data_IF_826981742112
#
_entry.id   IF_826981742112
#
_cell.length_a   1.000
_cell.length_b   1.000
_cell.length_c   1.000
_cell.angle_alpha   90.00
_cell.angle_beta   90.00
_cell.angle_gamma   90.00
#
_symmetry.space_group_name_H-M   'P 1'
#
loop_
_entity.id
_entity.type
_entity.pdbx_description
1 polymer ?
#
# COMPACT_ATOMS: atom_id res chain seq x y z
N UNK A 1 -18.93 10.47 12.37
CA UNK A 1 -19.05 9.48 11.52
C UNK A 1 -20.24 9.89 10.37
N UNK A 2 -21.05 10.13 9.68
CA UNK A 2 -21.36 10.67 8.88
C UNK A 2 -21.70 10.18 7.34
N UNK A 3 -23.12 9.93 6.84
CA UNK A 3 -22.96 9.10 5.52
C UNK A 3 -24.24 10.17 4.49
N UNK A 4 -23.69 11.22 4.01
CA UNK A 4 -24.38 11.87 3.15
C UNK A 4 -24.81 13.41 4.43
N UNK A 5 -24.08 13.54 5.32
CA UNK A 5 -24.65 13.94 6.76
C UNK A 5 -25.68 13.65 7.55
N UNK A 6 -25.84 12.64 7.36
CA UNK A 6 -26.58 11.83 8.18
C UNK A 6 -25.84 10.83 9.64
N UNK A 7 -26.09 11.36 10.90
CA UNK A 7 -25.21 10.42 11.78
C UNK A 7 -25.15 9.16 11.86
N UNK A 8 -24.53 7.84 11.78
CA UNK A 8 -24.61 6.46 11.72
C UNK A 8 -25.59 5.99 12.63
N UNK A 9 -25.69 6.52 14.37
CA UNK A 9 -26.24 6.56 15.16
C UNK A 9 -27.97 6.49 14.50
N UNK A 10 -28.38 7.17 13.52
CA UNK A 10 -29.75 6.94 13.14
C UNK A 10 -30.22 5.80 12.60
N UNK A 11 -29.64 4.91 12.34
CA UNK A 11 -29.86 3.85 12.13
C UNK A 11 -29.43 2.72 13.60
N UNK A 12 -29.41 3.47 14.05
CA UNK A 12 -28.75 2.52 15.14
C UNK A 12 -27.64 1.51 14.75
N UNK A 13 -26.80 2.33 14.63
CA UNK A 13 -25.59 1.44 13.90
C UNK A 13 -24.07 1.99 14.56
N UNK A 14 -23.17 1.47 14.58
CA UNK A 14 -22.06 1.91 14.86
C UNK A 14 -21.30 1.21 13.89
N UNK A 15 -20.27 1.93 13.58
CA UNK A 15 -19.18 1.39 12.36
C UNK A 15 -18.16 0.40 13.78
N UNK A 16 -17.57 -0.42 12.90
CA UNK A 16 -16.39 -0.83 13.68
C UNK A 16 -15.04 -0.89 13.32
N UNK A 17 -14.12 -0.89 14.18
CA UNK A 17 -12.82 -0.29 13.68
C UNK A 17 -12.29 -1.33 12.53
N UNK A 18 -12.24 -2.32 12.01
CA UNK A 18 -11.91 -3.29 11.31
C UNK A 18 -12.08 -2.83 9.99
N UNK A 19 -13.32 -1.63 9.65
CA UNK A 19 -13.70 -1.41 8.45
C UNK A 19 -12.82 -0.63 7.92
N UNK A 20 -11.57 0.21 9.18
CA UNK A 20 -10.58 1.08 8.73
C UNK A 20 -9.60 0.34 7.70
N UNK A 21 -9.05 -0.89 7.96
CA UNK A 21 -8.60 -1.58 7.22
C UNK A 21 -8.35 -1.81 5.16
N UNK A 22 -9.48 -1.91 4.77
CA UNK A 22 -9.69 -1.59 3.56
C UNK A 22 -10.03 -0.29 2.84
N UNK A 23 -10.79 0.73 3.80
CA UNK A 23 -10.74 1.84 3.71
C UNK A 23 -9.79 2.97 3.65
N UNK A 24 -8.64 2.32 4.08
CA UNK A 24 -7.19 3.23 4.46
C UNK A 24 -5.89 2.97 3.24
N UNK A 25 -6.85 1.19 2.98
CA UNK A 25 -5.70 0.70 2.28
C UNK A 25 -5.32 1.18 0.88
N UNK A 26 -4.15 1.39 0.78
CA UNK A 26 -3.52 2.11 -0.83
C UNK A 26 -4.56 2.04 -1.77
N UNK A 27 -5.15 2.64 -3.09
CA UNK A 27 -5.41 1.93 -4.12
C UNK A 27 -4.23 1.22 -5.19
N UNK A 28 -4.84 0.42 -5.86
CA UNK A 28 -3.77 -0.57 -6.73
C UNK A 28 -3.54 0.55 -7.97
N UNK A 29 -2.24 1.17 -8.53
CA UNK A 29 -2.34 1.44 -10.00
C UNK A 29 -2.70 0.65 -10.69
N UNK A 30 -3.58 1.10 -12.18
CA UNK A 30 -4.05 0.26 -13.04
C UNK A 30 -2.79 0.00 -13.84
N UNK A 31 -2.87 -1.38 -14.65
CA UNK A 31 -1.48 -1.83 -14.94
C UNK A 31 -1.25 -1.04 -16.27
N UNK A 32 0.01 -0.71 -16.20
CA UNK A 32 0.97 0.33 -17.44
C UNK A 32 1.47 -0.54 -18.65
N UNK A 33 1.60 0.08 -19.51
CA UNK A 33 2.34 -0.48 -20.79
C UNK A 33 3.45 -0.42 -20.79
N UNK A 34 4.08 -1.34 -21.20
CA UNK A 34 5.59 -1.83 -20.95
C UNK A 34 6.14 -2.20 -22.05
N UNK A 35 7.29 -2.00 -22.17
CA UNK A 35 8.19 -2.08 -23.28
C UNK A 35 9.44 -2.90 -22.42
N UNK A 36 9.34 -4.36 -23.27
CA UNK A 36 10.55 -5.27 -23.04
C UNK A 36 11.18 -5.90 -24.13
N UNK A 37 12.00 -5.31 -24.20
CA UNK A 37 13.51 -6.00 -25.13
C UNK A 37 14.66 -6.82 -24.77
N UNK A 38 14.74 -7.85 -25.06
CA UNK A 38 15.91 -8.82 -24.96
C UNK A 38 16.98 -8.39 -24.66
N UNK A 39 17.14 -7.41 -25.53
CA UNK A 39 18.66 -6.61 -25.47
C UNK A 39 18.77 -5.26 -24.76
N UNK A 40 17.82 -5.02 -24.38
CA UNK A 40 17.82 -4.11 -23.04
C UNK A 40 17.89 -4.56 -21.65
N UNK A 41 18.19 -4.27 -20.38
CA UNK A 41 17.82 -4.80 -19.14
C UNK A 41 16.24 -4.01 -19.09
N UNK A 42 16.26 -4.69 -17.72
CA UNK A 42 14.77 -4.43 -17.41
C UNK A 42 13.73 -4.12 -18.28
N UNK A 43 12.66 -2.99 -18.02
CA UNK A 43 11.17 -2.89 -18.52
C UNK A 43 11.40 -1.27 -18.66
N UNK A 44 10.68 -0.72 -19.88
CA UNK A 44 10.51 0.84 -20.07
C UNK A 44 8.81 0.72 -19.63
N UNK A 45 8.43 1.10 -18.80
CA UNK A 45 6.83 1.50 -18.38
C UNK A 45 6.50 2.67 -18.97
N UNK A 46 5.56 3.05 -19.34
CA UNK A 46 4.32 4.36 -19.75
C UNK A 46 3.98 5.09 -18.71
N UNK A 47 4.73 5.75 -18.20
CA UNK A 47 4.14 6.19 -16.45
C UNK A 47 3.62 8.09 -16.65
N UNK A 48 3.55 8.41 -17.61
CA UNK A 48 3.09 9.68 -17.69
C UNK A 48 1.89 9.74 -17.44
N UNK A 49 0.82 9.14 -17.20
CA UNK A 49 -0.42 9.10 -16.39
C UNK A 49 -0.42 8.17 -15.56
N UNK A 50 -1.27 8.67 -14.13
CA UNK A 50 -1.49 8.10 -12.95
C UNK A 50 -3.27 7.47 -12.74
N UNK A 51 -3.28 6.69 -12.73
CA UNK A 51 -4.56 5.98 -12.68
C UNK A 51 -4.61 5.11 -11.97
N UNK A 52 -5.79 4.91 -11.13
CA UNK A 52 -5.89 3.57 -9.61
C UNK A 52 -7.31 2.91 -10.44
N UNK A 53 -7.16 1.48 -10.05
CA UNK A 53 -8.06 0.32 -10.38
C UNK A 53 -9.35 1.08 -9.26
N UNK A 54 -10.73 0.83 -9.47
CA UNK A 54 -11.90 0.29 -8.58
C UNK A 54 -11.95 -0.59 -7.69
N UNK A 55 -11.61 0.15 -6.35
CA UNK A 55 -11.75 -1.09 -5.15
C UNK A 55 -12.68 -1.19 -4.69
N UNK A 56 -12.74 -2.43 -4.13
CA UNK A 56 -14.04 -2.86 -3.00
C UNK A 56 -13.69 -2.30 -2.08
N UNK A 57 -14.53 -1.68 -0.71
CA UNK A 57 -14.28 -1.67 0.49
C UNK A 57 -15.04 -2.14 1.53
N UNK A 58 -15.22 -2.92 1.96
CA UNK A 58 -15.94 -3.53 3.53
C UNK A 58 -16.30 -2.84 4.38
N UNK A 59 -17.37 -2.57 4.84
CA UNK A 59 -17.52 -2.07 6.00
C UNK A 59 -18.73 -2.76 7.07
N UNK A 60 -18.00 -2.80 7.88
CA UNK A 60 -18.75 -3.57 9.45
C UNK A 60 -19.86 -2.66 10.24
N UNK A 61 -21.04 -2.33 10.23
CA UNK A 61 -21.80 -1.83 11.17
C UNK A 61 -22.23 -3.01 12.06
N UNK A 62 -22.36 -2.81 13.64
CA UNK A 62 -22.81 -2.95 14.24
C UNK A 62 -24.24 -2.40 14.67
N UNK A 63 -25.26 -3.48 14.86
CA UNK A 63 -26.87 -2.94 14.76
C UNK A 63 -27.20 -3.54 15.86
N UNK A 64 -27.86 -2.25 16.94
CA UNK A 64 -28.64 -3.01 17.83
C UNK A 64 -30.07 -2.17 18.02
N UNK A 65 -31.16 -3.00 19.07
CA UNK A 65 -32.39 -2.54 18.42
C UNK A 65 -33.15 -3.37 20.15
N UNK A 66 -34.12 -2.51 20.19
CA UNK A 66 -35.06 -3.03 21.09
C UNK A 66 -36.36 -3.58 20.73
N UNK A 67 -36.04 -5.26 20.52
CA UNK A 67 -37.29 -5.91 19.89
C UNK A 67 -36.61 -6.36 18.59
N UNK A 68 -37.60 -7.12 17.83
CA UNK A 68 -37.63 -7.49 16.37
C UNK A 68 -38.24 -6.88 15.48
N UNK A 69 -39.27 -6.30 15.79
CA UNK A 69 -39.97 -5.10 15.13
C UNK A 69 -38.92 -3.88 15.03
N UNK A 70 -38.17 -3.48 15.86
CA UNK A 70 -37.43 -2.10 15.73
C UNK A 70 -36.02 -2.31 14.98
N UNK A 71 -35.40 -3.46 15.22
CA UNK A 71 -34.46 -4.43 14.65
C UNK A 71 -34.49 -3.93 12.84
N UNK A 72 -35.65 -5.02 12.62
CA UNK A 72 -36.04 -4.55 10.88
C UNK A 72 -36.14 -3.55 10.52
N UNK A 73 -36.60 -2.63 11.46
CA UNK A 73 -37.42 -1.15 11.19
C UNK A 73 -36.19 -0.53 10.30
N UNK A 74 -34.84 -0.57 11.47
CA UNK A 74 -33.47 -0.10 11.07
C UNK A 74 -32.67 -0.66 10.04
N UNK A 75 -32.75 -1.45 9.88
CA UNK A 75 -31.96 -2.41 8.98
C UNK A 75 -32.87 -2.38 7.56
N UNK A 76 -34.09 -2.24 7.30
CA UNK A 76 -34.74 -1.58 6.04
C UNK A 76 -34.25 -0.38 5.99
N UNK A 77 -34.57 0.68 6.87
CA UNK A 77 -33.93 2.26 6.48
C UNK A 77 -32.35 2.20 6.46
N UNK A 78 -31.34 1.39 6.79
CA UNK A 78 -30.31 1.94 6.44
C UNK A 78 -30.40 0.78 4.97
N UNK A 79 -30.21 -0.22 4.90
CA UNK A 79 -30.68 -0.75 3.65
C UNK A 79 -31.44 0.09 2.55
N UNK A 80 -32.22 0.47 3.08
CA UNK A 80 -33.00 1.59 1.67
C UNK A 80 -32.15 3.14 1.61
N UNK A 81 -31.67 4.05 2.14
CA UNK A 81 -30.65 5.04 2.65
C UNK A 81 -29.49 4.44 1.62
N UNK A 82 -28.66 3.18 1.76
CA UNK A 82 -27.56 3.41 1.44
C UNK A 82 -27.68 2.25 0.09
N UNK A 83 -28.66 2.12 -0.43
CA UNK A 83 -28.76 1.70 -1.42
C UNK A 83 -29.58 2.31 -3.07
N UNK A 84 -30.02 3.76 -2.08
CA UNK A 84 -30.42 4.91 -3.14
C UNK A 84 -29.21 5.19 -4.35
N UNK A 85 -30.02 5.70 -5.24
CA UNK A 85 -29.08 5.62 -6.34
C UNK A 85 -27.94 7.03 -6.98
N UNK A 86 -26.67 6.20 -7.20
CA UNK A 86 -25.86 7.05 -7.21
C UNK A 86 -24.83 6.99 -5.62
N UNK A 87 -23.96 7.85 -5.19
CA UNK A 87 -22.67 7.69 -4.60
C UNK A 87 -23.11 8.25 -3.32
N UNK A 88 -22.55 7.67 -2.22
CA UNK A 88 -22.86 8.14 -0.74
C UNK A 88 -21.42 9.01 -0.23
N UNK A 89 -21.21 10.17 -0.11
CA UNK A 89 -20.34 10.81 0.51
C UNK A 89 -20.47 10.51 1.84
N UNK A 90 -19.03 9.60 2.26
CA UNK A 90 -18.80 8.89 3.46
C UNK A 90 -17.64 9.65 4.36
N UNK A 91 -18.04 10.20 5.51
CA UNK A 91 -17.00 10.96 6.34
C UNK A 91 -17.21 10.12 7.64
N UNK A 92 -16.02 8.75 7.57
CA UNK A 92 -16.34 8.07 8.42
C UNK A 92 -14.94 8.40 9.31
N UNK A 93 -13.73 8.72 9.04
CA UNK A 93 -13.02 9.65 9.45
C UNK A 93 -12.54 10.76 8.91
N UNK A 94 -12.38 11.63 10.13
CA UNK A 94 -12.37 13.17 10.46
C UNK A 94 -11.10 13.56 9.72
N UNK A 95 -11.20 14.17 8.73
CA UNK A 95 -10.40 15.21 7.93
C UNK A 95 -10.44 14.15 6.61
N UNK A 96 -11.40 13.06 6.26
CA UNK A 96 -10.92 12.08 5.43
C UNK A 96 -12.50 12.07 4.33
N UNK A 97 -12.89 12.52 3.64
CA UNK A 97 -14.31 12.08 2.57
C UNK A 97 -14.01 10.77 1.74
N UNK A 98 -14.75 10.26 1.41
CA UNK A 98 -15.14 9.22 0.41
C UNK A 98 -16.27 9.35 -0.11
N UNK A 99 -16.44 9.26 -1.71
CA UNK A 99 -17.28 8.68 -2.44
C UNK A 99 -17.77 7.21 -3.33
N UNK A 100 -18.27 6.53 -2.20
CA UNK A 100 -18.66 5.36 -2.18
C UNK A 100 -20.15 4.76 -2.38
N UNK A 101 -19.86 4.04 -3.78
CA UNK A 101 -21.24 3.52 -3.90
C UNK A 101 -21.86 1.96 -3.28
N UNK A 102 -22.71 1.66 -2.99
CA UNK A 102 -23.05 -0.10 -2.84
C UNK A 102 -22.82 -0.78 -3.75
N UNK A 103 -22.07 -1.78 -3.55
CA UNK A 103 -22.04 -2.89 -4.47
C UNK A 103 -22.89 -4.11 -3.99
N UNK A 104 -23.87 -4.55 -4.51
CA UNK A 104 -24.60 -5.62 -4.35
C UNK A 104 -24.31 -6.38 -3.21
N UNK A 105 -24.20 -7.18 -2.16
CA UNK A 105 -23.60 -7.82 -1.46
C UNK A 105 -24.25 -7.72 0.05
N UNK A 106 -24.90 -7.56 0.59
CA UNK A 106 -25.57 -7.76 2.48
C UNK A 106 -24.99 -8.48 2.65
N UNK A 107 -24.25 -8.92 3.20
CA UNK A 107 -23.75 -10.01 4.15
C UNK A 107 -24.08 -9.56 5.24
N UNK A 108 -25.68 -10.01 5.97
CA UNK A 108 -25.96 -9.89 7.24
C UNK A 108 -25.71 -11.45 8.32
N UNK A 109 -25.16 -11.38 9.38
CA UNK A 109 -25.29 -12.50 10.19
C UNK A 109 -26.74 -12.22 11.05
N UNK A 110 -27.37 -13.44 11.26
CA UNK A 110 -28.78 -13.57 11.96
C UNK A 110 -28.59 -13.03 12.60
N UNK A 111 -29.59 -11.55 13.08
CA UNK A 111 -30.21 -11.20 14.39
C UNK A 111 -29.97 -12.05 15.98
N UNK A 112 -28.70 -11.99 16.39
CA UNK A 112 -28.23 -12.25 17.98
C UNK A 112 -29.48 -12.01 19.07
N UNK A 113 -30.47 -12.25 19.11
CA UNK A 113 -31.26 -11.92 20.72
C UNK A 113 -30.44 -12.41 21.98
N UNK A 114 -30.38 -11.29 22.50
CA UNK A 114 -29.91 -10.69 24.50
C UNK A 114 -30.93 -11.19 25.03
N UNK A 115 -30.60 -10.48 26.55
CA UNK A 115 -31.77 -10.34 27.35
C UNK A 115 -31.97 -9.12 27.28
N UNK A 116 -33.34 -9.16 27.75
CA UNK A 116 -33.75 -7.94 27.87
C UNK A 116 -34.82 -7.58 26.03
N UNK A 117 -35.27 -8.15 25.91
CA UNK A 117 -35.41 -8.08 24.34
C UNK A 117 -34.59 -7.43 23.64
N UNK A 118 -33.35 -7.17 23.63
CA UNK A 118 -32.64 -6.80 22.35
C UNK A 118 -31.91 -7.68 21.70
N UNK A 119 -31.88 -7.53 20.47
CA UNK A 119 -31.56 -7.72 19.08
C UNK A 119 -30.27 -6.91 18.85
N UNK A 120 -29.12 -8.01 18.16
CA UNK A 120 -28.09 -7.51 17.83
C UNK A 120 -27.54 -8.42 16.42
N UNK A 121 -26.94 -7.28 15.64
CA UNK A 121 -26.26 -8.01 13.99
C UNK A 121 -25.10 -7.45 13.49
N UNK A 122 -24.26 -8.26 13.55
CA UNK A 122 -23.16 -7.40 12.59
C UNK A 122 -23.56 -7.11 10.96
N UNK A 123 -23.39 -6.45 10.24
CA UNK A 123 -24.08 -5.99 8.92
C UNK A 123 -22.58 -5.70 8.10
N UNK A 124 -22.54 -6.54 7.03
CA UNK A 124 -21.13 -5.85 6.78
C UNK A 124 -21.57 -5.98 4.97
N UNK A 125 -21.42 -4.69 4.41
CA UNK A 125 -21.70 -3.89 3.83
C UNK A 125 -20.40 -3.66 2.80
N UNK A 126 -20.60 -4.12 1.50
CA UNK A 126 -19.45 -4.00 0.63
C UNK A 126 -20.23 -2.80 -0.42
N UNK A 127 -18.79 -1.25 -0.19
CA UNK A 127 -19.13 -0.43 -1.38
C UNK A 127 -17.78 -0.45 -2.59
N UNK A 128 -17.86 -0.05 -3.53
CA UNK A 128 -17.00 0.81 -4.49
C UNK A 128 -16.53 2.18 -4.37
N UNK A 129 -15.60 1.78 -4.34
CA UNK A 129 -14.35 3.79 -4.74
C UNK A 129 -14.44 3.38 -6.06
N UNK A 130 -14.85 4.11 -7.04
CA UNK A 130 -14.53 3.92 -8.37
C UNK A 130 -13.59 5.08 -9.14
N UNK A 131 -13.19 6.21 -8.16
CA UNK A 131 -11.94 7.00 -8.35
C UNK A 131 -11.97 7.65 -7.27
N UNK A 132 -10.33 7.05 -6.75
CA UNK A 132 -9.48 7.47 -5.63
C UNK A 132 -9.25 8.94 -6.05
N UNK A 133 -9.29 10.15 -5.01
CA UNK A 133 -9.00 11.25 -5.23
C UNK A 133 -7.22 11.13 -4.65
N UNK A 134 -6.28 12.00 -4.81
CA UNK A 134 -5.33 12.03 -4.27
C UNK A 134 -5.73 13.48 -3.45
N UNK A 135 -4.81 13.47 -2.23
CA UNK A 135 -5.10 14.90 -1.50
C UNK A 135 -3.42 15.52 -1.40
N UNK A 136 -2.95 16.37 -2.47
CA UNK A 136 -1.53 16.89 -1.91
C UNK A 136 -1.12 17.23 -0.03
N UNK A 137 0.10 16.54 -0.03
CA UNK A 137 0.35 17.21 1.48
C UNK A 137 2.07 16.91 1.83
N UNK A 138 2.68 17.75 2.64
CA UNK A 138 3.87 17.25 3.01
C UNK A 138 3.88 16.33 4.38
N UNK A 139 5.26 15.96 4.70
CA UNK A 139 5.35 15.17 6.34
C UNK A 139 5.04 16.03 7.34
N UNK A 140 5.03 15.53 8.32
CA UNK A 140 4.42 16.45 9.89
C UNK A 140 4.49 15.46 10.71
N UNK A 141 5.34 15.72 12.39
CA UNK A 141 5.25 15.41 13.28
C UNK A 141 6.65 14.43 13.49
N UNK A 142 6.31 12.95 12.06
CA UNK A 142 7.07 12.27 12.20
C UNK A 142 7.94 11.08 13.60
N UNK A 143 8.61 10.48 12.95
CA UNK A 143 9.17 9.70 14.16
C UNK A 143 10.63 9.86 14.40
N UNK A 144 11.62 9.81 15.18
CA UNK A 144 12.92 9.63 15.62
C UNK A 144 13.71 8.68 14.90
N UNK A 145 12.84 7.76 14.32
CA UNK A 145 13.79 6.41 13.00
C UNK A 145 13.97 7.10 12.02
N UNK A 146 15.78 7.37 11.44
CA UNK A 146 15.94 7.94 10.12
C UNK A 146 16.59 6.70 9.82
N UNK A 147 17.45 7.47 8.25
CA UNK A 147 17.79 6.48 7.59
C UNK A 147 18.06 5.00 7.18
N UNK A 148 16.84 4.49 7.02
CA UNK A 148 16.73 3.31 6.77
C UNK A 148 16.14 3.46 4.96
N UNK A 149 15.34 4.25 4.59
CA UNK A 149 14.71 4.67 3.44
C UNK A 149 14.81 5.81 2.98
N UNK A 150 14.24 6.45 2.47
CA UNK A 150 14.23 7.51 2.00
C UNK A 150 13.39 7.52 0.12
N UNK A 151 12.17 8.64 -0.27
CA UNK A 151 11.30 8.60 -1.32
C UNK A 151 11.27 10.03 -1.58
N UNK A 152 12.05 10.28 -2.89
CA UNK A 152 12.71 11.57 -3.27
C UNK A 152 13.08 12.78 -2.51
N UNK A 153 13.64 12.02 -1.54
CA UNK A 153 14.21 13.09 -0.79
C UNK A 153 13.99 12.99 0.91
N UNK A 154 12.47 12.63 0.62
CA UNK A 154 12.28 12.49 2.22
C UNK A 154 12.60 11.27 2.93
N UNK A 155 12.83 11.47 3.85
CA UNK A 155 13.39 10.01 4.94
C UNK A 155 11.60 9.42 5.42
N UNK A 156 11.99 7.88 5.08
CA UNK A 156 10.10 7.41 5.63
C UNK A 156 10.30 7.94 7.28
N UNK A 157 10.72 7.98 8.18
CA UNK A 157 10.95 8.43 9.53
C UNK A 157 9.92 9.65 9.61
N UNK A 158 10.30 10.88 8.33
CA UNK A 158 9.51 11.81 8.22
C UNK A 158 7.59 12.16 8.20
N UNK A 159 7.12 10.87 7.84
CA UNK A 159 6.37 10.52 7.61
C UNK A 159 5.30 9.82 8.73
N UNK A 160 6.30 9.59 9.73
CA UNK A 160 6.35 8.60 10.95
C UNK A 160 6.34 7.20 10.90
N UNK A 161 6.97 6.84 9.24
CA UNK A 161 7.17 5.31 9.01
C UNK A 161 8.27 5.08 9.27
N UNK A 162 8.18 3.45 9.79
CA UNK A 162 9.64 2.61 9.61
C UNK A 162 8.80 1.12 9.25
N UNK A 163 9.88 0.73 8.61
CA UNK A 163 10.14 -0.90 8.37
C UNK A 163 10.45 -1.93 9.10
N UNK A 164 10.05 -3.12 8.92
CA UNK A 164 10.72 -4.06 10.02
C UNK A 164 10.66 -5.29 9.02
N UNK A 165 11.10 -4.92 8.08
CA UNK A 165 11.52 -6.46 7.10
C UNK A 165 12.85 -6.27 6.92
N UNK A 166 13.13 -7.97 6.78
CA UNK A 166 14.62 -8.29 6.47
C UNK A 166 14.84 -8.01 4.93
N UNK A 167 16.49 -7.13 4.70
CA UNK A 167 16.24 -6.15 3.27
C UNK A 167 16.35 -7.23 2.34
N UNK A 168 16.63 -8.43 3.07
CA UNK A 168 17.17 -9.74 1.82
C UNK A 168 16.40 -9.89 0.45
N UNK A 169 15.50 -9.73 0.60
CA UNK A 169 14.69 -9.65 -0.58
C UNK A 169 15.25 -8.30 -1.84
N UNK A 170 14.96 -7.49 -1.81
CA UNK A 170 15.61 -6.39 -1.93
C UNK A 170 17.31 -6.88 -2.51
N UNK A 171 18.08 -7.49 -1.74
CA UNK A 171 19.27 -7.51 -2.25
C UNK A 171 19.39 -8.93 -3.46
N UNK A 172 18.71 -9.71 -3.36
CA UNK A 172 18.41 -10.99 -4.03
C UNK A 172 18.69 -10.19 -5.37
N UNK A 173 19.55 -10.85 -6.70
CA UNK A 173 19.56 -10.32 -7.83
C UNK A 173 18.77 -10.76 -8.54
N UNK A 174 18.44 -9.74 -9.75
CA UNK A 174 17.13 -9.99 -10.57
C UNK A 174 17.37 -11.16 -11.34
N UNK A 175 15.93 -12.02 -12.03
CA UNK A 175 15.83 -12.82 -13.04
C UNK A 175 16.79 -12.56 -13.95
N UNK A 176 17.12 -13.54 -14.66
CA UNK A 176 17.81 -13.13 -15.92
C UNK A 176 17.14 -13.05 -17.20
N UNK A 177 17.17 -12.36 -18.55
CA UNK A 177 16.17 -12.33 -19.41
C UNK A 177 16.45 -13.81 -19.94
N UNK A 178 16.03 -14.39 -20.88
CA UNK A 178 16.28 -15.18 -22.54
C UNK A 178 16.74 -14.55 -23.14
N UNK A 179 18.12 -14.74 -23.45
CA UNK A 179 18.76 -14.20 -24.44
C UNK A 179 18.25 -13.81 -25.90
N UNK A 180 18.52 -12.94 -26.50
CA UNK A 180 17.71 -12.71 -27.73
C UNK A 180 18.02 -13.71 -28.88
N UNK A 181 17.43 -14.00 -29.56
CA UNK A 181 17.02 -15.36 -30.88
C UNK A 181 16.48 -14.64 -31.92
N UNK A 182 17.20 -14.60 -33.33
CA UNK A 182 16.31 -14.30 -34.50
C UNK A 182 16.39 -15.56 -34.96
N UNK A 183 15.96 -16.57 -34.35
CA UNK A 183 15.82 -18.21 -34.57
C UNK A 183 16.60 -18.69 -35.61
N UNK A 184 18.06 -18.50 -35.61
CA UNK A 184 19.24 -19.24 -36.52
C UNK A 184 20.33 -19.13 -35.14
N UNK A 185 20.51 -17.76 -34.41
CA UNK A 185 22.00 -17.36 -33.76
C UNK A 185 21.13 -16.99 -32.29
N UNK A 186 21.53 -17.59 -31.52
CA UNK A 186 21.28 -17.04 -30.03
C UNK A 186 22.37 -16.24 -29.44
N UNK A 187 22.03 -14.70 -29.28
CA UNK A 187 22.73 -14.05 -28.61
C UNK A 187 22.97 -14.26 -27.42
N UNK A 188 24.57 -14.84 -26.97
CA UNK A 188 25.22 -14.81 -25.36
C UNK A 188 25.70 -14.09 -25.27
N UNK A 189 26.38 -12.98 -26.00
CA UNK A 189 27.56 -11.90 -25.84
C UNK A 189 26.84 -10.96 -24.26
N UNK A 190 25.88 -10.86 -24.19
CA UNK A 190 25.37 -9.50 -23.49
C UNK A 190 24.60 -9.87 -22.33
N UNK A 191 24.32 -10.79 -21.11
CA UNK A 191 23.58 -10.52 -20.03
C UNK A 191 22.55 -9.91 -19.87
N UNK A 192 21.14 -10.14 -19.67
CA UNK A 192 20.12 -9.21 -19.46
C UNK A 192 19.37 -9.60 -18.06
N UNK A 193 19.31 -8.54 -17.60
CA UNK A 193 18.42 -8.75 -15.81
C UNK A 193 16.36 -8.72 -16.37
N UNK A 194 16.00 -8.99 -15.68
CA UNK A 194 14.58 -8.18 -15.89
C UNK A 194 14.49 -7.43 -14.92
N UNK A 195 12.80 -6.59 -15.01
CA UNK A 195 12.72 -6.22 -13.94
C UNK A 195 12.22 -6.18 -12.35
N UNK A 196 12.73 -6.00 -11.30
CA UNK A 196 12.00 -6.12 -10.44
C UNK A 196 10.93 -6.49 -9.26
N UNK A 197 10.03 -6.46 -8.77
CA UNK A 197 9.11 -6.26 -8.08
C UNK A 197 9.98 -6.12 -6.25
N UNK A 198 9.52 -5.45 -5.75
CA UNK A 198 10.20 -5.27 -4.04
C UNK A 198 8.46 -4.98 -3.09
N UNK A 199 8.56 -5.56 -2.03
CA UNK A 199 7.54 -5.56 -0.95
C UNK A 199 8.34 -4.85 0.28
N UNK A 200 7.70 -4.34 0.87
CA UNK A 200 8.32 -3.11 1.64
C UNK A 200 7.20 -3.12 2.41
N UNK A 201 7.34 -4.44 3.94
CA UNK A 201 6.28 -3.92 5.30
C UNK A 201 6.59 -2.99 6.12
N UNK A 202 5.44 -1.85 6.12
CA UNK A 202 5.89 -0.74 6.68
C UNK A 202 4.35 -0.43 7.85
N UNK A 203 5.31 -0.15 8.88
CA UNK A 203 3.98 0.70 9.60
C UNK A 203 4.25 2.32 9.78
N UNK A 204 2.98 2.89 10.72
CA UNK A 204 3.20 4.15 10.60
C UNK A 204 2.61 4.57 12.18
N UNK A 205 3.79 5.75 12.19
CA UNK A 205 2.90 6.00 14.34
C UNK A 205 2.53 7.42 13.81
N UNK A 206 1.34 7.67 14.55
CA UNK A 206 0.89 9.16 14.09
C UNK A 206 0.22 9.41 15.96
N UNK A 207 0.54 11.14 16.32
CA UNK A 207 -0.13 11.04 17.74
C UNK A 207 -1.60 11.65 18.06
N UNK A 208 -2.05 11.89 16.67
CA UNK A 208 -3.25 12.33 16.12
C UNK A 208 -3.83 11.54 14.95
N UNK A 209 -5.22 11.53 15.25
CA UNK A 209 -5.81 11.14 13.47
C UNK A 209 -5.43 12.04 12.35
N UNK A 210 -5.22 13.57 12.50
CA UNK A 210 -5.02 14.84 11.84
C UNK A 210 -3.45 14.52 11.27
N UNK A 211 -2.60 14.17 12.25
CA UNK A 211 -1.40 13.83 11.59
C UNK A 211 -1.25 12.71 11.09
N UNK A 212 -1.71 11.71 11.38
CA UNK A 212 -1.51 10.29 10.43
C UNK A 212 -2.27 10.67 9.18
N UNK A 213 -3.34 11.56 9.42
CA UNK A 213 -4.29 11.70 7.96
C UNK A 213 -3.37 12.19 7.17
N UNK A 214 -2.53 13.01 7.49
CA UNK A 214 -1.30 14.32 6.89
C UNK A 214 -0.49 13.34 6.15
N UNK A 215 0.06 12.44 6.79
CA UNK A 215 1.55 11.62 6.49
C UNK A 215 0.72 10.64 5.42
N UNK A 216 0.15 9.76 5.74
CA UNK A 216 -0.79 9.10 4.78
C UNK A 216 -0.84 9.71 3.66
N UNK A 217 -1.62 10.99 3.72
CA UNK A 217 -1.74 11.87 2.07
C UNK A 217 -0.32 11.92 1.32
N UNK A 218 0.75 12.39 2.33
CA UNK A 218 2.47 12.91 2.25
C UNK A 218 3.07 11.88 1.73
N UNK A 219 2.88 10.41 2.15
CA UNK A 219 3.90 9.63 1.88
C UNK A 219 3.12 8.87 0.50
N UNK A 220 1.81 9.10 0.16
CA UNK A 220 1.05 8.51 -1.18
C UNK A 220 1.40 9.34 -1.96
N UNK A 221 1.35 10.84 -2.10
CA UNK A 221 1.70 11.52 -3.19
C UNK A 221 3.38 11.44 -3.81
N UNK A 222 4.55 10.88 -2.49
CA UNK A 222 5.79 10.74 -2.97
C UNK A 222 5.40 9.44 -3.87
N UNK A 223 4.67 8.44 -3.57
CA UNK A 223 4.71 7.43 -3.76
C UNK A 223 4.05 7.13 -5.09
N UNK A 224 2.89 8.13 -5.68
CA UNK A 224 2.16 7.86 -6.44
C UNK A 224 2.61 8.92 -7.98
N UNK A 225 3.61 9.46 -7.58
CA UNK A 225 3.74 10.56 -8.99
C UNK A 225 3.94 9.79 -10.08
N UNK A 226 4.07 10.86 -11.26
CA UNK A 226 3.77 10.49 -12.34
C UNK A 226 5.55 10.26 -12.82
N UNK A 227 5.85 9.23 -13.47
CA UNK A 227 7.38 8.50 -13.92
C UNK A 227 7.61 8.17 -12.92
N UNK A 228 9.33 7.44 -12.68
CA UNK A 228 9.96 7.38 -11.54
C UNK A 228 10.56 8.01 -10.39
N UNK A 229 9.86 7.04 -9.31
CA UNK A 229 10.47 7.85 -7.69
C UNK A 229 11.34 7.61 -7.42
N UNK A 230 12.13 8.90 -6.86
CA UNK A 230 13.29 8.25 -6.83
C UNK A 230 13.77 7.74 -5.10
N UNK A 231 14.00 6.17 -4.45
CA UNK A 231 13.82 5.31 -3.58
C UNK A 231 15.66 4.89 -2.85
N UNK A 232 16.08 5.90 -2.28
CA UNK A 232 17.07 5.27 -1.78
C UNK A 232 16.90 4.27 -0.53
N UNK A 233 17.60 3.12 -0.52
CA UNK A 233 17.75 2.41 0.51
C UNK A 233 19.10 2.40 1.08
N UNK A 234 19.22 2.06 2.42
CA UNK A 234 20.24 2.40 3.28
C UNK A 234 21.50 1.10 2.94
N UNK A 235 20.86 0.05 3.04
CA UNK A 235 21.64 -1.20 2.64
C UNK A 235 22.44 -1.26 1.45
N UNK A 236 22.40 -0.94 0.71
CA UNK A 236 22.69 -0.74 -0.75
C UNK A 236 23.86 0.59 -1.03
N UNK A 237 23.39 1.32 0.18
CA UNK A 237 24.01 3.00 -0.01
C UNK A 237 24.03 3.39 -1.08
N UNK A 238 22.62 3.41 -1.96
CA UNK A 238 22.49 3.79 -3.28
C UNK A 238 20.59 4.21 -3.56
N UNK A 239 20.54 4.76 -4.61
CA UNK A 239 19.20 5.33 -5.05
C UNK A 239 18.41 4.38 -6.23
N UNK A 240 17.94 4.05 -6.18
CA UNK A 240 17.19 3.05 -7.39
C UNK A 240 15.39 4.41 -8.03
N UNK A 241 15.50 3.66 -9.32
CA UNK A 241 14.42 4.65 -9.78
C UNK A 241 12.98 3.50 -9.61
N UNK A 242 11.92 3.53 -9.35
CA UNK A 242 11.06 3.01 -8.80
C UNK A 242 9.39 3.41 -9.30
N UNK A 243 8.87 2.67 -9.13
CA UNK A 243 6.92 3.05 -9.35
C UNK A 243 6.49 2.18 -8.73
N UNK A 244 4.82 2.85 -7.90
CA UNK A 244 4.17 2.29 -7.27
C UNK A 244 3.18 1.37 -7.86
N UNK A 245 2.76 -0.04 -7.25
CA UNK A 245 1.89 -1.01 -8.25
C UNK A 245 0.32 -0.90 -7.63
N UNK A 246 1.20 -1.57 -6.15
CA UNK A 246 -0.18 -2.00 -5.23
C UNK A 246 0.31 -1.98 -3.75
N UNK A 247 -1.10 -1.97 -2.92
CA UNK A 247 -0.62 -2.31 -1.51
C UNK A 247 -1.19 -3.14 -0.97
N UNK A 248 -0.47 -4.58 -1.10
CA UNK A 248 -1.21 -5.68 -0.92
C UNK A 248 -2.05 -6.31 0.16
N UNK A 249 -1.38 -5.44 1.56
CA UNK A 249 -1.81 -5.22 2.51
C UNK A 249 -2.09 -4.42 3.42
N UNK A 250 -2.95 -3.85 4.32
CA UNK A 250 -3.18 -3.06 4.89
C UNK A 250 -4.09 -2.97 6.68
N UNK A 251 -3.43 -3.14 7.54
CA UNK A 251 -4.15 -3.44 9.15
C UNK A 251 -3.97 -1.95 9.74
N UNK A 252 -5.01 -1.41 10.33
CA UNK A 252 -5.25 -0.91 11.55
C UNK A 252 -5.03 -1.69 13.13
N UNK A 253 -3.56 -1.28 13.73
CA UNK A 253 -3.53 -1.80 14.96
C UNK A 253 -4.13 -1.40 16.33
N UNK A 254 -3.87 0.28 16.14
CA UNK A 254 -4.38 1.22 17.31
C UNK A 254 -4.94 2.20 16.46
N UNK A 255 -6.36 2.60 16.92
CA UNK A 255 -6.86 3.89 16.44
C UNK A 255 -7.54 4.42 17.44
N UNK A 256 -6.59 5.16 18.59
CA UNK A 256 -6.91 6.02 19.90
C UNK A 256 -6.94 8.01 19.39
N UNK A 257 -7.05 8.28 20.03
CA UNK A 257 -7.21 9.89 20.02
C UNK A 257 -6.14 10.85 19.76
N UNK A 258 -4.83 9.68 20.41
CA UNK A 258 -3.77 10.22 21.08
C UNK A 258 -2.48 9.29 20.27
N UNK A 259 -2.70 7.92 19.54
CA UNK A 259 -2.27 7.24 19.41
C UNK A 259 -2.99 6.33 17.91
N UNK A 260 -2.03 6.67 17.15
CA UNK A 260 -2.57 5.72 15.94
C UNK A 260 -1.24 5.20 15.32
N UNK A 261 -1.92 3.53 15.10
CA UNK A 261 -0.78 2.76 14.63
C UNK A 261 -1.37 1.56 13.88
N UNK A 262 -0.74 1.71 12.28
CA UNK A 262 -0.91 1.22 11.08
C UNK A 262 -0.07 0.00 10.66
N UNK A 263 -0.19 -1.11 9.85
CA UNK A 263 0.42 -1.94 9.45
C UNK A 263 0.25 -2.02 7.51
N UNK A 264 1.27 -2.33 6.79
CA UNK A 264 0.92 -1.84 5.55
C UNK A 264 2.10 -2.33 5.06
N UNK A 265 1.68 -2.89 3.67
CA UNK A 265 2.89 -3.85 2.42
C UNK A 265 2.36 -2.91 1.69
N UNK A 266 2.78 -2.42 0.68
CA UNK A 266 3.36 -1.65 -0.65
C UNK A 266 4.23 -2.19 -1.88
N UNK A 267 3.79 -2.45 -2.66
CA UNK A 267 4.54 -3.46 -3.81
C UNK A 267 4.90 -1.68 -4.85
N UNK A 268 6.58 -2.09 -4.92
CA UNK A 268 7.12 -1.08 -6.01
C UNK A 268 7.87 -1.96 -7.07
N UNK A 269 7.69 -1.10 -8.28
CA UNK A 269 8.49 -1.95 -9.55
C UNK A 269 9.00 -1.09 -9.33
N UNK A 270 10.46 -1.75 -9.39
CA UNK A 270 12.11 -1.22 -9.95
C UNK A 270 12.34 -1.34 -11.58
N UNK A 271 12.29 -0.45 -12.85
CA UNK A 271 11.95 -1.16 -14.05
C UNK A 271 13.40 -1.66 -14.41
N UNK A 272 14.64 -0.67 -13.59
CA UNK A 272 15.93 -1.00 -14.32
C UNK A 272 16.55 -1.31 -12.97
N UNK A 273 17.53 -2.12 -12.42
CA UNK A 273 18.13 -2.68 -11.26
C UNK A 273 19.51 -2.30 -12.14
N UNK A 274 19.91 -0.93 -10.82
CA UNK A 274 21.44 -0.46 -11.62
C UNK A 274 22.33 -1.10 -10.80
N UNK A 275 22.47 -1.69 -9.43
CA UNK A 275 23.30 -1.87 -8.72
C UNK A 275 23.82 -3.38 -8.68
N UNK A 276 23.41 -4.39 -10.11
CA UNK A 276 24.06 -5.25 -10.34
C UNK A 276 24.79 -5.47 -11.35
N UNK A 277 25.72 -5.51 -11.71
CA UNK A 277 26.65 -5.94 -12.61
C UNK A 277 26.50 -7.05 -13.33
N UNK A 278 25.97 -7.00 -14.55
CA UNK A 278 25.82 -8.03 -15.51
C UNK A 278 26.96 -8.70 -16.41
N UNK A 279 28.07 -8.18 -16.03
CA UNK A 279 29.50 -8.09 -16.57
C UNK A 279 29.64 -6.84 -17.63
N UNK A 280 29.14 -6.05 -17.08
CA UNK A 280 29.51 -4.89 -18.26
C UNK A 280 30.45 -3.76 -17.85
N UNK A 281 31.58 -3.65 -17.27
CA UNK A 281 32.69 -3.15 -17.54
C UNK A 281 32.80 -2.23 -15.69
N UNK A 282 31.83 -2.96 -14.64
CA UNK A 282 31.96 -2.68 -13.44
C UNK A 282 31.88 -3.46 -12.61
N UNK A 283 33.65 -3.33 -12.46
CA UNK A 283 33.86 -4.24 -11.71
C UNK A 283 33.28 -4.54 -10.17
N UNK A 284 32.96 -5.48 -9.55
CA UNK A 284 32.65 -5.85 -8.29
C UNK A 284 32.80 -4.69 -7.53
N UNK A 285 31.51 -4.07 -6.97
CA UNK A 285 31.76 -3.49 -5.55
C UNK A 285 31.05 -4.43 -4.56
N UNK A 286 32.57 -5.13 -4.48
CA UNK A 286 32.61 -6.25 -3.16
C UNK A 286 32.35 -5.19 -2.03
N UNK A 287 31.08 -6.19 -1.51
CA UNK A 287 30.37 -5.79 -0.38
C UNK A 287 31.99 -5.73 0.77
N UNK A 288 32.54 -5.09 0.66
CA UNK A 288 33.57 -4.31 1.46
C UNK A 288 32.71 -3.56 3.11
N UNK A 289 32.68 -4.82 3.90
CA UNK A 289 32.76 -4.48 5.00
C UNK A 289 33.74 -4.43 5.95
N UNK A 290 34.65 -2.70 5.74
CA UNK A 290 35.86 -2.17 6.20
C UNK A 290 35.79 -2.89 8.18
N UNK A 291 34.64 -2.94 8.66
CA UNK A 291 34.67 -3.62 10.39
C UNK A 291 35.13 -5.11 10.22
N UNK A 292 34.73 -6.35 9.06
CA UNK A 292 35.10 -7.71 9.15
C UNK A 292 35.80 -8.16 8.34
N UNK A 293 36.34 -7.36 7.23
CA UNK A 293 37.72 -7.74 6.30
C UNK A 293 37.21 -8.98 5.44
N UNK A 294 36.12 -9.25 4.77
CA UNK A 294 36.05 -10.19 3.65
C UNK A 294 35.82 -9.28 2.39
N UNK A 295 36.60 -10.59 1.82
CA UNK A 295 36.10 -10.48 0.17
C UNK A 295 35.54 -12.04 -0.27
N UNK A 296 34.57 -11.52 -1.35
CA UNK A 296 34.26 -12.65 -1.64
C UNK A 296 34.37 -13.07 -3.60
N UNK A 297 35.05 -13.73 -3.99
CA UNK A 297 35.21 -14.14 -5.63
C UNK A 297 34.10 -13.88 -6.62
N UNK A 298 34.43 -14.18 -7.84
CA UNK A 298 33.72 -14.53 -8.45
C UNK A 298 32.42 -15.26 -8.88
N UNK A 299 32.82 -16.69 -7.98
CA UNK A 299 31.31 -17.65 -7.72
C UNK A 299 30.77 -17.29 -6.54
N UNK A 300 31.28 -16.28 -5.74
CA UNK A 300 30.28 -15.77 -4.54
C UNK A 300 30.79 -16.70 -3.22
N UNK A 301 32.08 -16.72 -3.14
CA UNK A 301 32.89 -17.94 -1.54
C UNK A 301 33.59 -16.53 -1.21
N UNK A 302 33.14 -17.02 -0.06
CA UNK A 302 33.89 -16.01 0.94
C UNK A 302 35.75 -16.05 0.81
N UNK A 303 36.31 -15.45 0.65
CA UNK A 303 37.65 -15.90 1.19
C UNK A 303 38.57 -14.76 1.65
N UNK A 304 38.64 -15.44 2.72
CA UNK A 304 39.04 -14.54 3.99
C UNK A 304 40.38 -14.74 3.77
N UNK A 305 41.53 -13.86 4.37
CA UNK A 305 42.64 -13.78 4.27
C UNK A 305 43.13 -12.77 5.34
N UNK A 306 43.30 -12.58 6.40
CA UNK A 306 43.81 -11.52 7.54
C UNK A 306 43.90 -10.19 7.53
#
# INVERSE_FOLDING_TARGET
MTIDGKNINEWGCTLLEGSFDDLLKYPKRKAVTTRDWAESNGIVPDLSEVEFEARTIKLSFFMDAYGELEFWRRYNKLTSDLSATGYREMNLIEGMTNRLRLNAGVKYELPVFLNENRNCSVLDLNFIEDNFTRVSAYPSGGISLRGQFAINGYDFGEFGIGCDDGLEDILKTPALKDPFTDGRNIDLTTIRTQHKMIKLSLWMMAKSVGEFLNNYHAFFTQLSGTGTQSLYINTLGATTQVYYSDCPSYTVEIWQETDIMVWFTISLVIPVVTWVDTGGVTRYRVLQDKNLGLLADEQGRIIVFN
#
